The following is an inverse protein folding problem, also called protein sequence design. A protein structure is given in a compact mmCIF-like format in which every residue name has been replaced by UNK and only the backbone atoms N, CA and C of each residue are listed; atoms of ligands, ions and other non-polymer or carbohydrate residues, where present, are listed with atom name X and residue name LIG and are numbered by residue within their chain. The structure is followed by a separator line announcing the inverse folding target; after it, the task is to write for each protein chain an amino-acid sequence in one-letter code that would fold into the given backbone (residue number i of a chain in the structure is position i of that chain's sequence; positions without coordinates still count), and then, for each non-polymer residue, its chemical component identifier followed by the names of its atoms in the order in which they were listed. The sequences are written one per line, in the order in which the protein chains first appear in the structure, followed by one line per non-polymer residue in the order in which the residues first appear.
data_IF_842548461465
#
_entry.id   IF_842548461465
#
_cell.length_a   1.000
_cell.length_b   1.000
_cell.length_c   1.000
_cell.angle_alpha   90.00
_cell.angle_beta   90.00
_cell.angle_gamma   90.00
#
_symmetry.space_group_name_H-M   'P 1'
#
loop_
_entity.id
_entity.type
_entity.pdbx_description
1 polymer ?
#
# COMPACT_ATOMS: atom_id res chain seq x y z
N UNK A 1 45.18 51.88 2.63
CA UNK A 1 44.40 51.05 2.00
C UNK A 1 44.21 49.94 3.42
N UNK A 2 43.19 49.11 3.51
CA UNK A 2 42.74 48.03 4.20
C UNK A 2 43.08 47.32 5.40
N UNK A 3 41.97 47.02 5.84
CA UNK A 3 43.05 46.35 7.55
C UNK A 3 42.89 44.48 7.40
N UNK A 4 43.69 43.93 8.03
CA UNK A 4 43.08 43.13 8.83
C UNK A 4 43.42 41.28 8.21
N UNK A 5 44.45 40.83 8.62
CA UNK A 5 45.06 39.32 8.46
C UNK A 5 44.30 38.59 9.80
N UNK A 6 43.15 38.29 9.53
CA UNK A 6 42.13 37.08 11.25
C UNK A 6 42.85 35.76 11.11
N UNK A 7 43.12 35.55 11.99
CA UNK A 7 42.42 33.84 12.79
C UNK A 7 42.69 32.75 12.30
N UNK A 8 43.72 32.28 13.27
CA UNK A 8 43.96 30.67 13.61
C UNK A 8 42.21 30.14 13.47
N UNK A 9 41.54 29.01 12.85
CA UNK A 9 40.75 28.36 13.40
C UNK A 9 40.40 26.85 13.03
N UNK A 10 40.68 26.29 14.25
CA UNK A 10 40.81 24.75 14.43
C UNK A 10 39.37 24.26 13.76
N UNK A 11 40.14 22.74 13.22
CA UNK A 11 39.43 21.51 13.00
C UNK A 11 39.00 20.99 14.00
N UNK A 12 37.27 20.75 14.02
CA UNK A 12 36.67 19.94 15.10
C UNK A 12 36.49 18.98 13.77
N UNK A 13 36.86 17.81 14.81
CA UNK A 13 36.38 16.85 14.42
C UNK A 13 35.08 16.15 14.90
N UNK A 14 34.27 16.18 14.20
CA UNK A 14 32.46 15.57 14.21
C UNK A 14 32.20 14.48 13.88
N UNK A 15 32.90 13.50 15.11
CA UNK A 15 32.57 12.17 15.07
C UNK A 15 31.26 11.79 14.27
N UNK A 16 30.96 10.36 13.89
CA UNK A 16 29.30 9.93 13.25
C UNK A 16 28.23 10.61 13.98
N UNK A 17 27.58 11.42 13.38
CA UNK A 17 26.43 11.35 13.88
C UNK A 17 25.33 10.02 14.64
N UNK A 18 25.29 9.78 16.11
CA UNK A 18 24.14 9.43 16.72
C UNK A 18 22.80 9.27 15.87
N UNK A 19 22.58 8.47 15.04
CA UNK A 19 20.90 8.34 14.89
C UNK A 19 20.17 7.90 15.56
N UNK A 20 19.33 8.91 16.52
CA UNK A 20 18.77 8.48 17.58
C UNK A 20 17.09 7.95 17.08
N UNK A 21 17.58 6.63 16.68
CA UNK A 21 15.92 6.57 16.68
C UNK A 21 14.55 6.31 17.10
N UNK A 22 13.76 7.13 17.05
CA UNK A 22 12.96 7.86 17.48
C UNK A 22 12.11 6.18 18.25
N UNK A 23 11.99 6.59 19.03
CA UNK A 23 10.92 5.25 20.01
C UNK A 23 9.63 5.02 19.31
N UNK A 24 9.35 3.20 19.01
CA UNK A 24 8.40 3.50 18.03
C UNK A 24 7.37 3.16 19.52
N UNK A 25 6.31 4.06 19.43
CA UNK A 25 5.33 4.01 20.56
C UNK A 25 4.43 2.86 20.10
N UNK A 26 4.11 2.08 20.80
CA UNK A 26 3.37 0.91 20.94
C UNK A 26 2.09 0.68 21.41
N UNK A 27 1.10 0.22 20.71
CA UNK A 27 -0.03 0.19 21.69
C UNK A 27 -0.28 -1.56 21.66
N UNK A 28 -0.92 -1.53 22.42
CA UNK A 28 -1.62 -2.98 22.70
C UNK A 28 -2.97 -3.56 22.08
N UNK A 29 -2.91 -4.26 21.00
CA UNK A 29 -3.85 -4.47 20.74
C UNK A 29 -4.24 -6.41 20.89
N UNK A 30 -5.69 -6.87 20.15
CA UNK A 30 -5.13 -8.04 20.96
C UNK A 30 -4.57 -8.98 20.28
N UNK A 31 -3.36 -8.65 19.30
CA UNK A 31 -2.76 -9.39 17.93
C UNK A 31 -1.17 -9.12 18.68
N UNK A 32 -0.77 -8.49 19.87
CA UNK A 32 0.58 -8.13 20.23
C UNK A 32 0.50 -6.72 20.24
N UNK A 33 1.71 -6.25 20.18
CA UNK A 33 2.41 -4.55 19.82
C UNK A 33 2.61 -4.72 18.70
N UNK A 34 2.11 -3.72 17.96
CA UNK A 34 2.50 -3.25 16.53
C UNK A 34 2.94 -1.90 16.46
N UNK A 35 3.66 -1.39 16.06
CA UNK A 35 4.07 -0.41 15.82
C UNK A 35 3.48 0.67 15.32
N UNK A 36 3.09 1.97 15.55
CA UNK A 36 2.29 2.76 15.33
C UNK A 36 3.09 3.53 14.20
N UNK A 37 2.16 3.59 12.69
CA UNK A 37 2.64 4.77 11.68
C UNK A 37 3.55 5.81 13.02
N UNK A 38 5.07 6.24 12.01
CA UNK A 38 5.39 7.85 12.60
C UNK A 38 4.28 9.27 13.03
N UNK A 39 3.31 8.87 11.56
CA UNK A 39 2.68 9.34 11.67
C UNK A 39 1.27 9.35 12.71
N UNK A 40 1.03 8.43 14.10
CA UNK A 40 0.63 8.22 15.05
C UNK A 40 -0.77 7.92 14.60
N UNK A 41 -1.01 7.92 13.22
CA UNK A 41 -2.24 7.06 12.75
C UNK A 41 -2.44 5.47 12.86
N UNK A 42 -3.18 5.11 13.27
CA UNK A 42 -3.61 3.57 13.58
C UNK A 42 -3.64 2.96 12.29
N UNK A 43 -2.44 2.19 11.75
CA UNK A 43 -2.83 0.78 10.40
C UNK A 43 -4.12 0.49 9.93
N UNK A 44 -5.14 0.41 10.99
CA UNK A 44 -6.29 0.22 11.17
C UNK A 44 -7.32 1.62 10.34
N UNK A 45 -6.48 2.34 10.08
CA UNK A 45 -7.59 3.84 9.59
C UNK A 45 -6.82 3.80 7.94
N UNK A 46 -5.92 2.91 7.78
CA UNK A 46 -5.54 3.03 6.38
C UNK A 46 -5.99 1.83 5.60
N UNK A 47 -6.91 1.96 4.54
CA UNK A 47 -7.93 1.23 3.87
C UNK A 47 -7.09 1.16 1.87
N UNK A 48 -7.81 -0.38 1.80
CA UNK A 48 -7.60 -0.94 0.56
C UNK A 48 -9.08 -0.37 0.10
N UNK A 49 -9.61 0.38 -1.00
CA UNK A 49 -11.33 0.73 -1.47
C UNK A 49 -11.25 -0.27 -2.79
N UNK A 50 -12.21 -0.99 -2.92
CA UNK A 50 -12.96 -1.80 -4.03
C UNK A 50 -14.60 -1.43 -4.35
N UNK A 51 -14.66 -1.66 -5.33
CA UNK A 51 -15.84 -1.54 -5.77
C UNK A 51 -17.09 -2.86 -5.21
N UNK A 52 -18.05 -2.61 -4.76
CA UNK A 52 -18.79 -3.34 -3.91
C UNK A 52 -18.71 -5.01 -4.88
N UNK A 53 -18.64 -5.09 -5.63
CA UNK A 53 -18.82 -6.60 -6.98
C UNK A 53 -17.63 -7.57 -6.32
N UNK A 54 -16.32 -6.89 -5.84
CA UNK A 54 -15.00 -7.53 -5.53
C UNK A 54 -14.88 -7.97 -4.40
N UNK A 55 -15.97 -7.70 -3.24
CA UNK A 55 -15.87 -7.69 -1.92
C UNK A 55 -15.29 -9.47 -1.69
N UNK A 56 -16.95 -9.97 -3.04
CA UNK A 56 -17.22 -11.18 -2.20
C UNK A 56 -16.18 -12.69 -3.00
N UNK A 57 -15.39 -12.13 -4.13
CA UNK A 57 -14.32 -12.43 -4.53
C UNK A 57 -13.22 -12.23 -3.50
N UNK A 58 -12.41 -11.31 -2.71
CA UNK A 58 -11.73 -11.14 -2.26
C UNK A 58 -11.97 -12.33 -0.55
N UNK A 59 -12.89 -12.03 -0.11
CA UNK A 59 -13.63 -13.01 1.16
C UNK A 59 -13.74 -14.55 0.04
N UNK A 60 -13.49 -15.17 -0.37
CA UNK A 60 -13.71 -16.49 -1.10
C UNK A 60 -11.74 -16.35 -1.69
N UNK A 61 -10.82 -15.40 -1.27
CA UNK A 61 -9.62 -15.64 -1.72
C UNK A 61 -9.37 -15.92 -3.41
N UNK A 62 -10.69 -15.36 -3.88
CA UNK A 62 -9.93 -15.76 -5.66
C UNK A 62 -9.20 -14.34 -5.84
N UNK A 63 -9.96 -13.16 -5.90
CA UNK A 63 -9.53 -12.50 -6.25
C UNK A 63 -8.20 -11.76 -5.18
N UNK A 64 -6.99 -11.65 -5.37
CA UNK A 64 -5.98 -11.75 -4.50
C UNK A 64 -4.92 -10.79 -5.06
N UNK A 65 -5.00 -9.86 -5.58
CA UNK A 65 -4.45 -9.18 -6.80
C UNK A 65 -5.10 -7.55 -6.91
N UNK A 66 -4.86 -6.49 -6.98
CA UNK A 66 -5.10 -5.28 -7.85
C UNK A 66 -4.18 -4.61 -7.97
N UNK A 67 -4.36 -3.83 -9.42
CA UNK A 67 -3.97 -2.99 -10.17
C UNK A 67 -4.38 -1.50 -9.94
N UNK A 68 -3.76 -0.84 -9.97
CA UNK A 68 -4.57 0.75 -9.60
C UNK A 68 -3.63 1.60 -10.69
N UNK A 69 -3.99 3.01 -11.21
CA UNK A 69 -3.42 3.81 -12.06
C UNK A 69 -2.92 4.72 -10.91
N UNK A 70 -2.73 4.91 -9.94
CA UNK A 70 -1.77 5.31 -8.85
C UNK A 70 -1.69 4.87 -7.56
N UNK A 71 -0.38 5.59 -7.02
CA UNK A 71 0.58 4.46 -5.71
C UNK A 71 -0.81 4.45 -4.84
N UNK A 72 -0.96 3.48 -4.64
CA UNK A 72 -1.42 3.02 -3.06
C UNK A 72 -1.27 3.42 -2.18
N UNK A 73 -1.91 3.47 -0.99
CA UNK A 73 -0.98 3.98 0.35
C UNK A 73 -1.38 2.81 1.24
N UNK A 74 -0.39 1.77 0.70
CA UNK A 74 0.05 0.02 1.46
C UNK A 74 1.66 0.22 1.45
N UNK A 75 1.78 -0.92 2.37
CA UNK A 75 3.08 -0.89 2.31
C UNK A 75 2.71 -2.79 2.50
N UNK A 76 4.04 -3.57 1.43
CA UNK A 76 4.14 -4.88 2.02
C UNK A 76 4.47 -4.88 3.32
N UNK A 77 2.88 -6.23 3.87
CA UNK A 77 3.25 -6.70 5.06
C UNK A 77 2.38 -5.79 6.11
N UNK A 78 1.93 -4.72 5.35
CA UNK A 78 1.28 -4.03 6.55
C UNK A 78 -0.90 -5.09 6.31
N UNK A 79 -1.27 -5.16 7.21
CA UNK A 79 -2.81 -5.00 7.23
C UNK A 79 -4.01 -3.77 7.15
N UNK A 80 -4.32 -4.22 6.77
CA UNK A 80 -5.67 -3.15 5.88
C UNK A 80 -6.94 -3.70 5.78
N UNK A 81 -8.01 -2.46 6.24
CA UNK A 81 -9.34 -2.82 6.43
C UNK A 81 -10.01 -2.90 4.87
N UNK A 82 -10.36 -3.42 4.41
CA UNK A 82 -11.33 -2.81 3.16
C UNK A 82 -12.73 -2.08 3.08
N UNK A 83 -12.97 -0.98 1.97
CA UNK A 83 -14.04 -0.08 2.10
C UNK A 83 -14.24 -0.10 0.75
N UNK A 84 -15.68 0.25 0.46
CA UNK A 84 -16.37 0.24 -0.04
C UNK A 84 -17.16 1.42 -0.40
N UNK A 85 -16.65 2.43 -1.45
CA UNK A 85 -17.10 4.18 -1.60
C UNK A 85 -16.82 4.67 -0.21
N UNK A 86 -17.76 5.03 0.72
CA UNK A 86 -17.00 5.51 1.78
C UNK A 86 -17.23 4.88 3.13
N UNK A 87 -17.76 3.57 2.65
CA UNK A 87 -18.22 2.72 4.25
C UNK A 87 -16.94 1.94 4.20
N UNK A 88 -16.47 2.15 5.52
CA UNK A 88 -15.62 0.47 6.15
C UNK A 88 -16.62 -0.45 5.91
N UNK A 89 -15.44 -1.50 6.08
CA UNK A 89 -15.87 -3.38 6.03
C UNK A 89 -15.00 -3.85 7.18
N UNK A 90 -15.81 -4.75 7.57
CA UNK A 90 -14.96 -5.51 8.75
C UNK A 90 -13.86 -6.22 8.37
N UNK A 91 -13.94 -6.61 6.90
CA UNK A 91 -12.92 -7.27 6.13
C UNK A 91 -11.40 -7.01 6.03
N UNK A 92 -10.64 -7.77 6.46
CA UNK A 92 -9.01 -7.27 6.76
C UNK A 92 -8.49 -8.10 5.60
N UNK A 93 -7.14 -7.38 5.38
CA UNK A 93 -6.54 -8.13 4.17
C UNK A 93 -4.64 -8.20 4.46
N UNK A 94 -3.99 -8.70 3.98
CA UNK A 94 -2.32 -8.52 4.24
C UNK A 94 -1.91 -8.09 3.27
N UNK A 95 -1.19 -7.01 2.85
CA UNK A 95 -0.33 -6.93 1.63
C UNK A 95 0.99 -7.39 1.57
N UNK A 96 1.39 -8.31 0.66
CA UNK A 96 2.41 -9.23 0.46
C UNK A 96 3.33 -8.49 -0.50
N UNK A 97 3.24 -7.66 -1.39
CA UNK A 97 4.03 -7.31 -2.45
C UNK A 97 3.06 -6.05 -2.94
N UNK A 98 3.61 -4.42 -3.34
CA UNK A 98 3.81 -3.51 -3.86
C UNK A 98 4.83 -3.85 -4.97
N UNK A 99 4.53 -3.37 -6.41
CA UNK A 99 5.30 -3.12 -7.31
C UNK A 99 4.53 -2.46 -8.64
N UNK A 100 5.56 -2.77 -9.70
CA UNK A 100 5.12 -2.09 -10.70
C UNK A 100 4.92 -2.59 -12.08
N UNK A 101 3.82 -2.70 -12.93
CA UNK A 101 4.02 -3.32 -14.14
C UNK A 101 3.47 -2.60 -15.51
N UNK A 102 4.09 -3.08 -16.42
CA UNK A 102 3.24 -2.06 -17.42
C UNK A 102 1.97 -3.04 -17.59
N UNK A 103 0.81 -2.80 -18.11
CA UNK A 103 -0.83 -2.50 -18.15
C UNK A 103 -0.85 -3.80 -19.02
N UNK A 104 0.07 -3.81 -20.20
CA UNK A 104 0.19 -4.58 -21.43
C UNK A 104 0.89 -6.13 -20.99
N UNK A 105 1.78 -5.80 -20.38
CA UNK A 105 2.33 -6.93 -20.06
C UNK A 105 1.64 -8.40 -19.01
N UNK A 106 0.38 -7.66 -18.84
CA UNK A 106 -0.62 -8.67 -18.06
C UNK A 106 -0.56 -10.33 -18.97
N UNK A 107 -1.23 -11.27 -18.09
CA UNK A 107 -1.38 -12.63 -18.29
C UNK A 107 -2.92 -12.73 -18.34
N UNK A 108 -3.25 -14.16 -18.39
CA UNK A 108 -4.54 -14.62 -18.44
C UNK A 108 -4.38 -14.84 -16.93
N UNK A 109 -3.37 -15.27 -16.46
CA UNK A 109 -3.34 -16.16 -14.68
C UNK A 109 -3.34 -14.34 -14.04
N UNK A 110 -2.63 -13.36 -13.99
CA UNK A 110 -2.92 -12.28 -14.12
C UNK A 110 -4.48 -11.75 -13.89
N UNK A 111 -5.48 -11.70 -14.83
CA UNK A 111 -6.40 -11.45 -15.17
C UNK A 111 -7.35 -12.14 -13.99
N UNK A 112 -7.22 -13.88 -13.77
CA UNK A 112 -7.74 -14.25 -12.98
C UNK A 112 -7.71 -13.98 -11.32
N UNK A 113 -6.26 -13.39 -10.94
CA UNK A 113 -5.55 -13.26 -9.92
C UNK A 113 -7.25 -12.03 -9.63
N UNK A 114 -6.97 -10.60 -10.71
CA UNK A 114 -8.18 -9.63 -10.26
C UNK A 114 -9.40 -10.12 -10.14
N UNK A 115 -9.90 -11.22 -10.29
CA UNK A 115 -11.33 -11.70 -10.09
C UNK A 115 -12.10 -11.18 -11.69
N UNK A 116 -11.37 -11.68 -12.44
CA UNK A 116 -11.87 -11.32 -13.74
C UNK A 116 -11.47 -12.85 -14.46
N UNK A 117 -12.55 -13.17 -15.30
CA UNK A 117 -12.56 -14.82 -16.17
C UNK A 117 -11.68 -14.64 -17.35
N UNK A 118 -11.29 -13.67 -18.11
CA UNK A 118 -10.33 -13.26 -18.92
C UNK A 118 -9.50 -11.77 -18.94
N UNK A 119 -8.55 -11.97 -19.76
CA UNK A 119 -7.68 -10.89 -19.95
C UNK A 119 -8.68 -9.42 -20.71
N UNK A 120 -9.71 -9.86 -21.51
CA UNK A 120 -10.55 -9.06 -22.06
C UNK A 120 -11.44 -8.94 -20.87
N UNK A 121 -12.18 -9.30 -20.14
CA UNK A 121 -12.99 -8.86 -19.25
C UNK A 121 -12.19 -7.88 -18.00
N UNK A 122 -11.01 -8.52 -17.79
CA UNK A 122 -10.36 -6.88 -16.99
C UNK A 122 -10.15 -5.74 -17.73
N UNK A 123 -9.73 -6.03 -18.96
CA UNK A 123 -9.53 -4.74 -20.44
C UNK A 123 -10.72 -3.88 -20.08
N UNK A 124 -12.07 -4.59 -20.12
CA UNK A 124 -13.10 -3.67 -19.90
C UNK A 124 -13.22 -3.23 -18.44
N UNK A 125 -13.70 -4.18 -17.43
CA UNK A 125 -13.45 -3.48 -16.14
C UNK A 125 -12.53 -2.58 -15.48
N UNK A 126 -11.48 -2.61 -16.34
CA UNK A 126 -10.34 -1.28 -16.33
C UNK A 126 -10.67 0.06 -16.63
N UNK A 127 -11.28 0.31 -18.26
CA UNK A 127 -11.78 0.78 -18.67
C UNK A 127 -13.20 1.27 -18.09
N UNK A 128 -13.93 0.56 -17.53
CA UNK A 128 -15.42 1.30 -16.57
C UNK A 128 -14.65 1.94 -15.62
N UNK A 129 -13.39 1.53 -15.34
CA UNK A 129 -13.23 2.38 -13.52
C UNK A 129 -12.09 3.54 -14.48
N UNK A 130 -11.52 3.54 -15.15
CA UNK A 130 -10.41 4.50 -15.64
C UNK A 130 -10.61 5.11 -16.77
N UNK A 131 -11.71 4.87 -17.38
CA UNK A 131 -11.78 5.17 -18.86
C UNK A 131 -11.31 4.93 -20.08
N UNK A 132 -10.04 4.15 -20.22
CA UNK A 132 -9.64 3.96 -21.32
C UNK A 132 -8.06 2.46 -21.04
N UNK A 133 -7.78 2.12 -21.95
CA UNK A 133 -6.78 1.12 -21.93
C UNK A 133 -5.02 1.22 -22.93
N UNK A 134 -4.61 1.49 -22.06
CA UNK A 134 -3.12 2.12 -22.32
C UNK A 134 -1.91 0.84 -22.28
N UNK A 135 -1.48 0.30 -22.87
CA UNK A 135 -1.07 -1.35 -22.65
C UNK A 135 0.55 -0.61 -21.99
N UNK A 136 1.10 0.88 -22.68
CA UNK A 136 2.49 0.79 -22.42
C UNK A 136 2.51 1.48 -20.37
N UNK A 137 1.40 1.89 -20.36
CA UNK A 137 0.91 2.43 -18.78
C UNK A 137 1.32 1.53 -18.15
N UNK A 138 2.29 1.79 -16.84
CA UNK A 138 2.88 1.16 -15.59
C UNK A 138 2.00 1.60 -14.52
N UNK A 139 1.49 0.69 -14.13
CA UNK A 139 0.77 0.61 -13.23
C UNK A 139 0.95 0.03 -11.60
N UNK A 140 0.47 0.49 -10.59
CA UNK A 140 0.31 -0.62 -9.15
C UNK A 140 -0.30 -1.55 -8.96
N UNK A 141 0.95 -2.53 -8.67
CA UNK A 141 0.39 -4.08 -8.28
C UNK A 141 0.15 -4.08 -7.16
N UNK A 142 -1.11 -4.77 -6.30
CA UNK A 142 -1.05 -4.69 -4.97
C UNK A 142 -1.10 -6.11 -5.06
N UNK A 143 -0.29 -7.10 -4.35
CA UNK A 143 -0.72 -8.59 -4.15
C UNK A 143 -1.34 -8.67 -2.26
N UNK A 144 -2.05 -9.49 -2.07
CA UNK A 144 -2.73 -9.74 -0.30
C UNK A 144 -3.42 -10.93 -0.76
N UNK A 145 -3.68 -11.25 0.56
CA UNK A 145 -4.82 -12.25 0.76
C UNK A 145 -5.33 -11.53 2.22
N UNK A 146 -6.28 -12.38 2.27
CA UNK A 146 -7.83 -12.36 3.31
C UNK A 146 -7.66 -12.97 4.20
N UNK A 147 -7.54 -12.09 5.16
CA UNK A 147 -7.21 -12.40 7.00
C UNK A 147 -8.22 -13.13 7.35
N UNK A 148 -9.54 -12.54 7.28
CA UNK A 148 -10.62 -12.96 7.87
C UNK A 148 -11.73 -11.40 8.42
N UNK A 149 -12.64 -11.73 8.94
CA UNK A 149 -13.76 -10.37 9.65
C UNK A 149 -13.14 -10.16 10.66
N UNK A 150 -12.43 -8.51 10.87
CA UNK A 150 -12.48 -8.33 13.12
C UNK A 150 -14.31 -8.27 12.75
N UNK A 151 -14.97 -8.79 13.81
CA UNK A 151 -16.19 -8.60 13.92
C UNK A 151 -15.94 -7.96 15.41
N UNK A 152 -15.05 -7.51 15.91
CA UNK A 152 -14.95 -7.23 17.34
C UNK A 152 -15.41 -5.66 17.37
N UNK A 153 -15.87 -4.67 16.46
CA UNK A 153 -16.13 -3.69 16.24
C UNK A 153 -17.61 -2.94 15.98
#
# INVERSE_FOLDING_TARGET
MVLSGARRHTWLDHGPRQTTATPFHHIKIAYGTQPLSPEGRSDYELTLSFKKRYIGQIIRGEKTVTRRASRPMVKAGGVYRLRVGFSYLPELIRVRRVYTQRLGDMTAEDALREGAASLEEFRRDWMDIYGFWDGDRRVWVVEFEYLGSDRKL
#
